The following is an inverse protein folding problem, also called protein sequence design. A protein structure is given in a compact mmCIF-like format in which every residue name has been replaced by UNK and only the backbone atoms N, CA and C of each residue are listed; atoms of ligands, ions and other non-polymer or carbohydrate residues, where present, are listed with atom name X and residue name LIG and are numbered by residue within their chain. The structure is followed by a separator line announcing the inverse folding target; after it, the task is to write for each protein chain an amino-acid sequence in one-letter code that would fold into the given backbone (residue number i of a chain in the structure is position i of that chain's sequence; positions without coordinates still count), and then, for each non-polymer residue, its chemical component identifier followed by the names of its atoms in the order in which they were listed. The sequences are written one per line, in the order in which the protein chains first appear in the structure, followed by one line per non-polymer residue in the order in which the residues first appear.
data_IF_504097786248
#
_entry.id   IF_504097786248
#
_cell.length_a   1.000
_cell.length_b   1.000
_cell.length_c   1.000
_cell.angle_alpha   90.00
_cell.angle_beta   90.00
_cell.angle_gamma   90.00
#
_symmetry.space_group_name_H-M   'P 1'
#
loop_
_entity.id
_entity.type
_entity.pdbx_description
1 polymer ?
#
# COMPACT_ATOMS: atom_id res chain seq x y z
N UNK A 1 11.49 3.17 2.83
CA UNK A 1 10.93 2.14 2.34
C UNK A 1 11.80 1.59 0.84
N UNK A 2 11.79 0.35 0.60
CA UNK A 2 12.70 -0.27 -0.02
C UNK A 2 12.06 -0.66 -1.17
N UNK A 3 12.84 -1.24 -2.47
CA UNK A 3 12.22 -1.81 -3.24
C UNK A 3 11.39 -2.52 -3.75
N UNK A 4 11.49 -2.91 -2.51
CA UNK A 4 9.87 -4.41 -2.66
C UNK A 4 8.59 -3.45 -2.13
N UNK A 5 8.47 -1.86 -1.42
CA UNK A 5 7.36 -1.53 -1.29
C UNK A 5 7.10 -0.64 -2.39
N UNK A 6 7.96 -0.34 -3.40
CA UNK A 6 7.23 0.32 -4.61
C UNK A 6 6.58 -0.56 -5.51
N UNK A 7 7.27 -1.51 -5.59
CA UNK A 7 6.31 -2.65 -6.46
C UNK A 7 4.70 -2.82 -5.83
N UNK A 8 4.93 -3.62 -4.56
CA UNK A 8 3.63 -3.35 -3.68
C UNK A 8 2.62 -2.32 -4.21
N UNK A 9 3.25 -0.97 -3.92
CA UNK A 9 2.38 0.42 -4.39
C UNK A 9 1.88 0.32 -5.88
N UNK A 10 2.92 0.00 -6.21
CA UNK A 10 2.17 0.31 -7.71
C UNK A 10 0.81 -0.86 -7.92
N UNK A 11 1.05 -2.24 -7.48
CA UNK A 11 0.24 -3.22 -8.22
C UNK A 11 -1.14 -3.28 -7.03
N UNK A 12 -0.97 -2.11 -6.14
CA UNK A 12 -2.17 -1.77 -5.23
C UNK A 12 -2.56 -0.78 -5.95
N UNK A 13 -2.33 0.13 -6.15
CA UNK A 13 -2.87 1.23 -7.00
C UNK A 13 -3.60 0.69 -8.64
N UNK A 14 -3.26 -0.06 -9.01
CA UNK A 14 -3.45 -0.97 -10.44
C UNK A 14 -4.58 -1.32 -10.42
N UNK A 15 -4.34 -2.55 -9.00
CA UNK A 15 -5.34 -3.26 -8.59
C UNK A 15 -6.93 -2.79 -8.23
N UNK A 16 -6.61 -1.48 -7.08
CA UNK A 16 -7.68 -0.70 -6.89
C UNK A 16 -8.60 0.08 -8.31
N UNK A 17 -7.71 0.99 -9.08
CA UNK A 17 -7.91 0.70 -10.66
C UNK A 17 -8.90 0.23 -11.29
N UNK A 18 -8.07 -1.09 -11.54
CA UNK A 18 -8.96 -2.17 -12.35
C UNK A 18 -10.55 -2.31 -11.41
N UNK A 19 -10.54 -2.14 -10.17
CA UNK A 19 -11.90 -2.86 -9.76
C UNK A 19 -12.87 -1.22 -9.79
N UNK A 20 -12.50 0.03 -9.81
CA UNK A 20 -12.74 0.68 -10.48
C UNK A 20 -13.48 0.97 -11.58
N UNK A 21 -12.89 0.51 -12.81
CA UNK A 21 -12.98 0.21 -13.93
C UNK A 21 -14.07 -0.69 -14.58
N UNK A 22 -13.93 -1.89 -13.95
CA UNK A 22 -14.61 -2.84 -13.86
C UNK A 22 -16.43 -2.73 -12.87
N UNK A 23 -16.53 -1.55 -12.43
CA UNK A 23 -17.47 -1.23 -11.93
C UNK A 23 -18.04 -0.27 -12.34
N UNK A 24 -17.30 0.75 -14.28
CA UNK A 24 -17.73 1.30 -14.80
C UNK A 24 -17.53 2.46 -14.09
N UNK A 25 -16.85 2.92 -12.85
CA UNK A 25 -16.94 4.44 -12.26
C UNK A 25 -15.86 5.23 -12.94
N UNK A 26 -14.78 4.73 -13.85
CA UNK A 26 -14.19 5.28 -14.59
C UNK A 26 -14.51 5.45 -16.85
N UNK A 27 -14.46 6.30 -17.26
CA UNK A 27 -14.71 6.66 -18.23
C UNK A 27 -14.04 5.45 -19.48
N UNK A 28 -14.37 4.85 -20.19
CA UNK A 28 -13.63 3.65 -21.20
C UNK A 28 -13.40 4.78 -22.07
N UNK A 29 -11.91 4.40 -22.61
CA UNK A 29 -11.34 5.40 -23.55
C UNK A 29 -11.99 5.43 -24.74
N UNK A 30 -11.83 5.86 -26.12
CA UNK A 30 -12.49 5.36 -27.25
C UNK A 30 -11.41 4.16 -27.65
N UNK A 31 -10.97 3.76 -27.55
CA UNK A 31 -10.09 2.61 -27.51
C UNK A 31 -10.26 1.35 -27.48
N UNK A 32 -11.05 1.56 -26.27
CA UNK A 32 -12.12 -0.05 -25.14
C UNK A 32 -10.57 -0.01 -24.25
N UNK A 33 -9.06 -0.02 -24.08
CA UNK A 33 -8.25 0.00 -23.12
C UNK A 33 -8.58 0.54 -22.23
N UNK A 34 -8.38 -0.36 -20.99
CA UNK A 34 -8.73 -0.12 -19.22
C UNK A 34 -7.56 1.02 -19.52
N UNK A 35 -7.75 2.27 -19.33
CA UNK A 35 -7.36 3.97 -18.53
C UNK A 35 -6.10 3.11 -17.67
N UNK A 36 -4.69 3.52 -17.85
CA UNK A 36 -3.97 3.22 -16.36
C UNK A 36 -4.01 4.09 -15.24
N UNK A 37 -3.88 3.85 -14.03
CA UNK A 37 -4.25 4.91 -12.72
C UNK A 37 -3.44 6.38 -13.30
N UNK A 38 -3.46 7.27 -12.74
CA UNK A 38 -3.50 8.27 -12.50
C UNK A 38 -2.47 8.66 -12.16
N UNK A 39 -1.36 9.50 -11.68
CA UNK A 39 0.24 9.48 -10.66
C UNK A 39 -0.73 9.67 -9.55
N UNK A 40 -1.87 10.55 -9.17
CA UNK A 40 -2.44 10.34 -7.79
C UNK A 40 -2.91 9.43 -6.87
N UNK A 41 -2.92 7.99 -7.89
CA UNK A 41 -3.56 7.05 -7.26
C UNK A 41 -2.32 6.32 -6.65
N UNK A 42 -1.16 5.92 -7.57
CA UNK A 42 0.06 6.07 -6.71
C UNK A 42 0.53 6.24 -5.60
N UNK A 43 0.92 7.77 -5.47
CA UNK A 43 1.01 9.10 -4.62
C UNK A 43 0.34 8.37 -3.25
N UNK A 44 -1.28 8.20 -3.54
CA UNK A 44 -1.90 7.85 -2.33
C UNK A 44 -1.75 6.45 -1.76
N UNK A 45 -1.98 5.16 -2.34
CA UNK A 45 -1.02 4.54 -1.93
C UNK A 45 -0.49 4.59 -1.51
N UNK A 46 1.30 5.24 -1.82
CA UNK A 46 2.17 5.27 -1.43
C UNK A 46 2.18 5.66 0.47
N UNK A 47 1.35 6.60 0.40
CA UNK A 47 0.92 7.25 1.54
C UNK A 47 0.28 6.71 2.81
N UNK A 48 -1.20 5.93 2.16
CA UNK A 48 -1.33 4.95 2.86
C UNK A 48 -0.49 4.00 3.56
N UNK A 49 0.39 3.28 2.40
CA UNK A 49 1.51 2.21 3.23
C UNK A 49 2.18 3.08 4.56
N UNK A 50 2.86 4.87 3.62
CA UNK A 50 3.74 5.13 4.69
C UNK A 50 2.81 5.48 5.80
N UNK A 51 1.51 5.57 6.44
CA UNK A 51 0.48 5.53 6.92
C UNK A 51 0.21 4.72 8.52
N UNK A 52 0.46 3.46 7.67
CA UNK A 52 0.21 2.01 7.95
C UNK A 52 1.44 1.77 8.62
N UNK A 53 2.77 1.71 8.07
CA UNK A 53 3.61 1.56 8.73
C UNK A 53 4.35 1.64 10.21
N UNK A 54 4.59 1.06 11.42
CA UNK A 54 5.03 1.39 12.50
C UNK A 54 5.90 2.02 12.29
N UNK A 55 6.32 3.12 12.86
CA UNK A 55 7.35 3.97 13.44
C UNK A 55 8.40 2.93 13.80
N UNK A 56 9.58 2.79 12.45
CA UNK A 56 10.58 1.97 12.46
C UNK A 56 11.76 2.55 13.60
N UNK A 57 12.04 4.03 13.80
CA UNK A 57 12.66 4.44 14.24
C UNK A 57 12.40 4.74 15.52
N UNK A 58 11.16 4.11 16.38
CA UNK A 58 10.76 4.46 17.77
C UNK A 58 11.52 3.30 18.32
N UNK A 59 13.07 3.26 18.78
CA UNK A 59 13.52 1.86 19.40
C UNK A 59 12.34 1.38 20.58
N UNK A 60 12.50 0.07 20.29
CA UNK A 60 11.21 -0.60 20.93
C UNK A 60 11.54 -0.82 22.40
N UNK A 61 11.45 0.28 22.98
CA UNK A 61 11.25 -0.26 24.61
C UNK A 61 11.24 -1.23 25.29
N UNK A 62 12.35 -1.92 25.65
CA UNK A 62 12.80 -3.44 25.81
C UNK A 62 11.13 -3.92 26.35
N UNK A 63 11.06 -4.53 25.48
CA UNK A 63 9.75 -5.77 26.58
C UNK A 63 10.65 -6.76 27.20
N UNK A 64 11.49 -6.23 28.72
CA UNK A 64 11.48 -6.75 29.46
C UNK A 64 10.41 -7.47 30.40
N UNK A 65 9.88 -8.35 29.52
CA UNK A 65 9.00 -9.53 30.45
C UNK A 65 9.90 -9.97 31.72
N UNK A 66 9.06 -10.70 32.47
CA UNK A 66 9.75 -11.43 33.48
C UNK A 66 10.27 -12.47 33.21
N UNK A 67 11.60 -13.29 33.15
CA UNK A 67 12.20 -14.60 33.18
C UNK A 67 10.67 -15.44 33.88
N UNK A 68 10.14 -16.26 32.66
CA UNK A 68 9.19 -17.31 32.61
C UNK A 68 10.16 -18.56 33.88
N UNK A 69 9.77 -18.24 35.05
CA UNK A 69 10.27 -19.85 36.09
C UNK A 69 9.76 -20.86 35.77
N UNK A 70 10.96 -21.78 35.45
CA UNK A 70 10.58 -23.31 34.86
C UNK A 70 10.50 -24.01 36.08
N UNK A 71 9.15 -24.60 36.64
CA UNK A 71 9.31 -25.16 37.65
C UNK A 71 9.44 -27.03 37.37
#
# INVERSE_FOLDING_TARGET
MAGRDIRDICMQAERHWASKFIRGQIPKDEKGEPPLPPIDEYVACAEQRRKSLPDRTRPAASRSGPPLKLA
#
